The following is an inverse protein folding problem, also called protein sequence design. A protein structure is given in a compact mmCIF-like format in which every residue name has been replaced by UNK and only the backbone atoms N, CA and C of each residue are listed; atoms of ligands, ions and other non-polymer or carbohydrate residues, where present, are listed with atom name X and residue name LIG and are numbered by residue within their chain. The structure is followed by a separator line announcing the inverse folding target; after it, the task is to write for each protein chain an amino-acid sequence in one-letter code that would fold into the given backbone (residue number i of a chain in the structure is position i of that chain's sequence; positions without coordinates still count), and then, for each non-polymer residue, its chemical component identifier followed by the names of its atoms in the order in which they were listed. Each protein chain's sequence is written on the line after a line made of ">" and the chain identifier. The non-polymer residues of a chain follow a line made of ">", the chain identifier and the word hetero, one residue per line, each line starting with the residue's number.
data_IF_482923405399
#
_entry.id   IF_482923405399
#
_cell.length_a   1.000
_cell.length_b   1.000
_cell.length_c   1.000
_cell.angle_alpha   90.00
_cell.angle_beta   90.00
_cell.angle_gamma   90.00
#
_symmetry.space_group_name_H-M   'P 1'
#
loop_
_entity.id
_entity.type
_entity.pdbx_description
1 polymer ?
#
# COMPACT_ATOMS: atom_id res chain seq x y z
N UNK A 1 6.57 -6.75 -20.31
CA UNK A 1 6.45 -5.99 -18.85
C UNK A 1 5.88 -7.39 -17.94
N UNK A 2 6.68 -7.20 -17.17
CA UNK A 2 6.68 -7.72 -15.95
C UNK A 2 5.70 -7.22 -14.95
N UNK A 3 4.58 -7.97 -15.22
CA UNK A 3 3.81 -7.99 -14.11
C UNK A 3 3.96 -8.36 -12.73
N UNK A 4 4.51 -7.20 -11.52
CA UNK A 4 4.65 -7.75 -10.23
C UNK A 4 4.05 -7.65 -9.22
N UNK A 5 3.32 -8.56 -8.92
CA UNK A 5 2.50 -8.75 -7.98
C UNK A 5 2.99 -8.54 -6.55
N UNK A 6 2.02 -7.48 -5.54
CA UNK A 6 2.23 -7.29 -4.42
C UNK A 6 1.45 -8.15 -3.27
N UNK A 7 1.54 -8.68 -2.06
CA UNK A 7 0.68 -8.76 -1.17
C UNK A 7 0.48 -7.79 -0.09
N UNK A 8 -0.57 -7.25 0.13
CA UNK A 8 -0.82 -5.88 1.09
C UNK A 8 -1.60 -6.52 2.14
N UNK A 9 -1.06 -6.76 3.58
CA UNK A 9 -1.66 -6.39 4.67
C UNK A 9 -2.63 -5.29 4.89
N UNK A 10 -3.82 -5.94 5.23
CA UNK A 10 -4.67 -5.20 5.66
C UNK A 10 -5.26 -5.30 6.96
N UNK A 11 -5.09 -4.33 8.12
CA UNK A 11 -5.74 -4.02 9.32
C UNK A 11 -6.63 -2.94 9.41
N UNK A 12 -7.64 -3.33 10.25
CA UNK A 12 -8.75 -2.28 10.79
C UNK A 12 -8.48 -1.45 11.91
N UNK A 13 -7.97 -0.87 12.13
CA UNK A 13 -7.84 0.42 13.51
C UNK A 13 -8.92 0.47 14.35
N UNK A 14 -8.88 0.58 15.60
CA UNK A 14 -10.00 1.02 16.75
C UNK A 14 -10.71 2.10 16.58
N UNK A 15 -10.27 3.18 15.18
CA UNK A 15 -11.02 4.32 14.96
C UNK A 15 -11.94 3.84 13.49
N UNK A 16 -11.42 2.63 13.11
CA UNK A 16 -11.98 1.98 12.10
C UNK A 16 -11.90 2.11 10.63
N UNK A 17 -10.67 2.99 11.04
CA UNK A 17 -9.62 2.97 9.44
C UNK A 17 -9.08 1.89 8.81
N UNK A 18 -8.42 2.19 7.99
CA UNK A 18 -7.93 0.35 7.13
C UNK A 18 -6.91 0.80 6.95
N UNK A 19 -5.85 0.22 7.58
CA UNK A 19 -4.58 -0.05 7.37
C UNK A 19 -3.47 -0.77 6.44
N UNK A 20 -2.88 -0.56 5.61
CA UNK A 20 -2.42 -1.44 4.81
C UNK A 20 -0.74 -1.12 4.54
N UNK A 21 0.05 -2.53 4.87
CA UNK A 21 1.21 -2.82 4.33
C UNK A 21 2.10 -3.32 3.22
N UNK A 22 3.01 -3.01 2.88
CA UNK A 22 3.69 -4.17 1.44
C UNK A 22 4.35 -4.60 2.21
N UNK A 23 4.49 -5.76 2.48
CA UNK A 23 5.69 -6.26 3.34
C UNK A 23 6.99 -6.61 2.60
N UNK A 24 6.73 -6.81 1.04
CA UNK A 24 7.66 -6.57 -0.01
C UNK A 24 8.70 -5.50 0.03
N UNK A 25 7.51 -4.31 0.17
CA UNK A 25 8.17 -3.29 0.31
C UNK A 25 8.96 -2.32 1.46
N UNK A 26 9.78 -1.80 2.19
CA UNK A 26 10.26 -1.59 3.05
C UNK A 26 9.65 0.03 3.64
N UNK A 27 8.97 -0.01 4.55
CA UNK A 27 8.17 1.11 5.29
C UNK A 27 7.18 1.74 3.96
N UNK A 28 6.53 0.92 3.12
CA UNK A 28 5.42 1.08 2.06
C UNK A 28 4.21 0.59 3.06
N UNK A 29 3.77 1.91 3.56
CA UNK A 29 2.37 2.30 4.99
C UNK A 29 1.21 2.91 3.99
N UNK A 30 0.21 2.64 3.82
CA UNK A 30 -0.59 3.81 3.65
C UNK A 30 -2.13 3.41 4.47
N UNK A 31 -3.22 4.04 4.26
CA UNK A 31 -4.47 3.90 5.10
C UNK A 31 -5.59 4.72 4.20
N UNK A 32 -7.21 4.03 4.68
CA UNK A 32 -7.77 4.74 4.40
C UNK A 32 -8.95 4.63 5.12
N UNK A 33 -9.93 5.37 4.76
CA UNK A 33 -11.54 5.42 5.29
C UNK A 33 -12.59 3.88 4.69
N UNK A 34 -12.20 3.76 3.46
CA UNK A 34 -12.10 2.29 2.73
C UNK A 34 -11.31 1.67 1.75
N UNK A 35 -11.47 0.17 1.75
CA UNK A 35 -10.80 -0.32 1.18
C UNK A 35 -10.13 -0.38 -0.05
N UNK A 36 -11.28 0.52 -0.54
CA UNK A 36 -11.04 0.72 -2.26
C UNK A 36 -9.84 2.11 -2.42
N UNK A 37 -9.84 3.01 -1.05
CA UNK A 37 -9.41 4.09 -0.70
C UNK A 37 -7.95 3.74 -0.14
N UNK A 38 -8.05 2.98 0.29
CA UNK A 38 -6.26 2.53 1.10
C UNK A 38 -5.55 1.82 -0.07
N UNK A 39 -6.63 0.63 -1.24
CA UNK A 39 -5.78 0.18 -2.39
C UNK A 39 -5.32 1.10 -3.10
N UNK A 40 -5.98 2.67 -3.44
CA UNK A 40 -5.54 3.23 -4.19
C UNK A 40 -4.28 4.05 -3.16
N UNK A 41 -4.26 4.36 -2.21
CA UNK A 41 -2.94 5.47 -1.91
C UNK A 41 -1.81 4.12 -1.71
N UNK A 42 -2.53 2.61 -1.35
CA UNK A 42 -0.98 1.47 -1.69
C UNK A 42 -0.70 1.83 -2.60
N UNK A 43 -1.10 1.90 -3.81
CA UNK A 43 -0.50 1.91 -5.39
C UNK A 43 0.31 2.89 -5.90
N UNK A 44 -0.45 4.32 -5.18
CA UNK A 44 0.64 5.53 -5.71
C UNK A 44 2.15 5.31 -4.26
N UNK A 45 1.87 4.73 -3.51
CA UNK A 45 3.35 4.36 -2.48
C UNK A 45 3.87 3.42 -3.24
N UNK A 46 3.66 2.64 -3.94
CA UNK A 46 4.47 1.36 -4.10
C UNK A 46 5.00 2.12 -5.78
N UNK A 47 4.27 2.77 -6.45
CA UNK A 47 4.90 3.46 -7.60
C UNK A 47 5.82 4.36 -7.49
N UNK A 48 5.76 5.39 -6.40
CA UNK A 48 7.00 6.24 -5.45
C UNK A 48 8.02 5.53 -5.25
N UNK A 49 7.72 4.06 -4.57
CA UNK A 49 8.89 3.46 -4.38
C UNK A 49 9.51 2.45 -5.26
N UNK A 50 9.02 2.22 -6.55
CA UNK A 50 9.07 1.81 -7.34
C UNK A 50 10.01 2.95 -8.51
N UNK A 51 10.06 3.95 -7.97
CA UNK A 51 10.29 5.26 -9.09
C UNK A 51 11.63 5.43 -8.25
N UNK A 52 12.68 5.07 -7.76
CA UNK A 52 13.62 5.38 -7.17
C UNK A 52 15.01 5.25 -7.86
N UNK A 53 15.43 6.62 -8.44
CA UNK A 53 16.50 7.09 -9.51
C UNK A 53 17.55 6.14 -9.21
N UNK A 54 18.32 6.23 -10.72
CA UNK A 54 19.89 6.19 -11.19
C UNK A 54 20.25 7.31 -10.25
#
# INVERSE_FOLDING_TARGET
>A
MHNKDFFVVIERDEDGMYVGEVPQLKACYSQGETIDELMANIREVIEMCLEEPN
#
